data_IF_015112718701
#
_entry.id   IF_015112718701
#
_cell.length_a   1.000
_cell.length_b   1.000
_cell.length_c   1.000
_cell.angle_alpha   90.00
_cell.angle_beta   90.00
_cell.angle_gamma   90.00
#
_symmetry.space_group_name_H-M   'P 1'
#
loop_
_entity.id
_entity.type
_entity.pdbx_description
1 polymer ?
#
# COMPACT_ATOMS: atom_id res chain seq x y z
N UNK A 1 -1.91 -33.81 -6.49
CA UNK A 1 -2.80 -33.06 -6.31
C UNK A 1 -2.91 -32.48 -5.55
N UNK A 2 -3.51 -31.37 -5.41
CA UNK A 2 -3.41 -30.17 -4.43
C UNK A 2 -1.92 -29.07 -4.50
N UNK A 3 -2.91 -27.67 -5.49
CA UNK A 3 -2.28 -26.69 -4.68
C UNK A 3 -1.11 -25.30 -5.83
N UNK A 4 -1.32 -25.68 -7.37
CA UNK A 4 -1.01 -24.84 -7.84
C UNK A 4 -1.07 -23.62 -7.83
N UNK A 5 -2.18 -23.36 -7.00
CA UNK A 5 -3.02 -22.07 -6.70
C UNK A 5 -2.34 -20.94 -5.84
N UNK A 6 -1.52 -21.64 -5.06
CA UNK A 6 -0.21 -20.59 -4.54
C UNK A 6 1.00 -20.66 -4.73
N UNK A 7 0.89 -20.69 -6.30
CA UNK A 7 2.06 -19.83 -6.70
C UNK A 7 1.67 -18.42 -7.88
N UNK A 8 0.47 -18.31 -7.86
CA UNK A 8 -0.35 -16.97 -8.13
C UNK A 8 -0.20 -15.70 -7.16
N UNK A 9 0.68 -16.05 -5.71
CA UNK A 9 1.09 -15.32 -5.20
C UNK A 9 2.37 -14.48 -5.73
N UNK A 10 2.05 -14.27 -6.77
CA UNK A 10 3.00 -13.39 -7.20
C UNK A 10 1.97 -12.38 -7.45
N UNK A 11 1.94 -11.84 -6.12
CA UNK A 11 1.66 -10.43 -5.84
C UNK A 11 2.24 -9.70 -6.33
N UNK A 12 1.85 -8.69 -7.24
CA UNK A 12 1.97 -7.26 -8.19
C UNK A 12 2.83 -6.68 -6.88
N UNK A 13 4.11 -6.25 -6.89
CA UNK A 13 5.14 -6.21 -5.87
C UNK A 13 4.62 -4.85 -5.45
N UNK A 14 3.63 -4.05 -6.38
CA UNK A 14 3.48 -2.56 -5.63
C UNK A 14 1.77 -2.52 -5.03
N UNK A 15 0.65 -3.53 -5.37
CA UNK A 15 -0.39 -3.85 -4.79
C UNK A 15 -0.61 -4.07 -3.61
N UNK A 16 -1.65 -3.09 -2.74
CA UNK A 16 -2.29 -3.48 -1.20
C UNK A 16 -3.75 -4.09 -1.51
N UNK A 17 -3.41 -4.85 -1.04
CA UNK A 17 -5.11 -5.62 -0.76
C UNK A 17 -5.75 -5.14 -0.11
N UNK A 18 -6.97 -5.12 0.36
CA UNK A 18 -7.73 -4.34 1.93
C UNK A 18 -7.20 -5.35 2.91
N UNK A 19 -6.93 -6.36 3.15
CA UNK A 19 -6.44 -7.12 3.47
C UNK A 19 -5.02 -6.03 4.57
N UNK A 20 -4.21 -6.00 3.65
CA UNK A 20 -2.50 -5.30 4.16
C UNK A 20 -3.80 -3.48 4.24
N UNK A 21 -4.26 -3.18 3.99
CA UNK A 21 -4.91 -1.84 4.31
C UNK A 21 -5.76 -1.83 5.66
N UNK A 22 -5.92 -3.11 5.94
CA UNK A 22 -6.73 -2.90 7.35
C UNK A 22 -5.64 -3.68 8.05
N UNK A 23 -5.13 -4.39 7.58
CA UNK A 23 -3.33 -4.34 9.04
C UNK A 23 -3.17 -3.07 9.54
N UNK A 24 -2.43 -1.76 7.94
CA UNK A 24 -2.24 -0.76 8.30
C UNK A 24 -2.72 -0.16 9.28
N UNK A 25 -4.64 0.28 8.82
CA UNK A 25 -5.57 0.93 9.44
C UNK A 25 -5.81 0.25 10.75
N UNK A 26 -5.77 -0.83 11.10
CA UNK A 26 -5.81 -1.41 12.63
C UNK A 26 -4.45 -1.66 13.50
N UNK A 27 -3.40 -1.33 12.82
CA UNK A 27 -2.60 -1.60 13.85
C UNK A 27 -2.35 -2.97 14.27
N UNK A 28 -3.11 -4.09 13.29
CA UNK A 28 -3.11 -5.32 13.98
C UNK A 28 -4.77 -5.61 14.52
N UNK A 29 -5.50 -5.00 14.77
CA UNK A 29 -6.35 -4.66 14.64
C UNK A 29 -7.80 -5.48 13.67
N UNK A 30 -8.74 -6.16 13.67
CA UNK A 30 -9.83 -7.02 12.68
C UNK A 30 -10.59 -5.22 12.84
N UNK A 31 -10.38 -4.41 11.74
CA UNK A 31 -11.32 -3.24 11.37
C UNK A 31 -11.93 -3.36 10.20
N UNK A 32 -13.41 -2.91 10.64
CA UNK A 32 -14.27 -3.22 9.30
C UNK A 32 -14.10 -2.55 8.52
N UNK A 33 -14.40 -2.87 6.70
CA UNK A 33 -14.40 -2.04 5.42
C UNK A 33 -14.66 -1.03 5.66
N UNK A 34 -15.72 -0.36 6.02
CA UNK A 34 -16.05 1.04 6.65
C UNK A 34 -14.68 1.99 6.53
N UNK A 35 -14.44 1.33 8.20
CA UNK A 35 -13.43 1.82 8.64
C UNK A 35 -11.95 2.18 8.02
N UNK A 36 -11.47 0.96 7.07
CA UNK A 36 -10.77 1.14 5.82
C UNK A 36 -11.13 2.07 4.63
N UNK A 37 -12.01 1.83 4.64
CA UNK A 37 -12.76 3.39 3.49
C UNK A 37 -12.50 4.64 3.78
N UNK A 38 -12.80 4.52 4.99
CA UNK A 38 -13.39 5.75 5.64
C UNK A 38 -11.68 6.42 6.32
N UNK A 39 -10.88 5.68 6.13
CA UNK A 39 -9.31 5.69 6.94
C UNK A 39 -8.62 6.14 5.32
N UNK A 40 -8.75 5.46 4.56
CA UNK A 40 -8.22 5.92 3.23
C UNK A 40 -8.95 7.39 2.64
N UNK A 41 -10.24 7.73 2.35
CA UNK A 41 -10.69 8.68 2.36
C UNK A 41 -9.99 10.25 3.03
N UNK A 42 -9.51 9.67 4.28
CA UNK A 42 -9.16 10.73 5.31
C UNK A 42 -7.77 10.50 5.26
N UNK A 43 -6.91 10.11 4.60
CA UNK A 43 -5.26 10.38 4.22
C UNK A 43 -5.49 10.83 2.86
N UNK A 44 -6.79 10.61 2.08
CA UNK A 44 -6.66 10.72 0.60
C UNK A 44 -5.98 9.71 -0.02
N UNK A 45 -6.11 8.57 0.14
CA UNK A 45 -5.38 7.34 -0.49
C UNK A 45 -6.37 6.97 -1.82
N UNK A 46 -5.92 7.38 -2.77
CA UNK A 46 -6.29 6.62 -4.13
C UNK A 46 -6.74 5.06 -3.95
N UNK A 47 -8.20 4.53 -3.99
CA UNK A 47 -8.39 3.02 -4.32
C UNK A 47 -9.51 2.69 -5.43
N UNK A 48 -9.10 1.74 -5.69
CA UNK A 48 -9.98 1.38 -6.58
C UNK A 48 -11.18 0.06 -5.90
N UNK A 49 -12.09 -0.73 -6.27
CA UNK A 49 -12.67 -1.84 -5.86
C UNK A 49 -12.24 -3.15 -6.80
N UNK A 50 -11.75 -4.33 -6.41
CA UNK A 50 -11.70 -5.51 -6.80
C UNK A 50 -12.52 -6.29 -7.36
N UNK A 51 -13.87 -5.97 -7.28
CA UNK A 51 -15.25 -6.67 -7.76
C UNK A 51 -15.56 -7.42 -6.89
N UNK A 52 -14.89 -7.83 -5.93
CA UNK A 52 -15.63 -8.70 -5.34
C UNK A 52 -15.87 -7.83 -3.28
N UNK A 53 -15.57 -6.99 -3.82
CA UNK A 53 -16.34 -5.92 -2.69
C UNK A 53 -14.98 -5.82 -1.71
N UNK A 54 -13.52 -6.00 -2.05
CA UNK A 54 -12.90 -5.03 -1.44
C UNK A 54 -12.29 -4.17 -1.96
N UNK A 55 -11.32 -3.08 -1.17
CA UNK A 55 -10.43 -1.81 -2.29
C UNK A 55 -8.77 -2.76 -1.74
N UNK A 56 -8.35 -2.25 -3.25
CA UNK A 56 -6.93 -2.20 -3.40
C UNK A 56 -6.55 -1.05 -3.97
N UNK A 57 -5.02 -0.62 -3.45
CA UNK A 57 -4.42 0.56 -3.86
C UNK A 57 -3.06 0.16 -4.07
N UNK A 58 -2.38 0.45 -4.57
CA UNK A 58 -0.82 0.71 -5.49
C UNK A 58 -0.35 1.32 -4.70
N UNK A 59 1.28 1.01 -3.71
CA UNK A 59 2.26 1.59 -2.82
C UNK A 59 2.69 2.72 -3.31
N UNK A 60 2.66 3.42 -4.29
CA UNK A 60 2.67 4.67 -4.69
C UNK A 60 1.87 5.58 -4.32
N UNK A 61 0.46 4.88 -4.55
CA UNK A 61 -0.80 6.07 -4.12
C UNK A 61 -0.73 6.07 -2.71
N UNK A 62 -0.53 4.93 -2.29
CA UNK A 62 -0.30 4.56 -0.81
C UNK A 62 0.85 5.76 0.17
N UNK A 63 1.82 5.56 -0.43
CA UNK A 63 2.84 6.44 0.04
C UNK A 63 2.62 7.95 -0.19
N UNK A 64 2.13 8.46 -0.93
CA UNK A 64 2.19 9.91 -2.03
C UNK A 64 0.68 10.28 -0.80
N UNK A 65 -0.14 9.43 -0.51
CA UNK A 65 -1.59 9.74 0.35
C UNK A 65 -0.65 9.90 2.00
N UNK A 66 0.24 9.01 2.18
CA UNK A 66 0.46 8.81 3.75
C UNK A 66 1.49 10.29 3.64
N UNK A 67 1.93 11.01 2.62
CA UNK A 67 3.52 11.95 3.08
C UNK A 67 4.29 11.49 2.79
N UNK A 68 4.60 10.11 3.19
CA UNK A 68 5.70 9.32 2.70
C UNK A 68 6.48 9.50 1.26
N UNK A 69 6.49 10.72 1.08
CA UNK A 69 7.61 10.72 -0.33
C UNK A 69 8.62 10.31 0.11
N UNK A 70 9.12 9.26 -0.69
CA UNK A 70 10.47 9.18 -0.82
C UNK A 70 11.45 10.08 -0.58
N UNK A 71 11.66 10.98 0.29
CA UNK A 71 13.18 11.38 0.27
C UNK A 71 14.50 10.72 0.43
N UNK A 72 14.17 9.82 -0.47
CA UNK A 72 15.86 9.66 -0.87
C UNK A 72 16.24 10.59 -1.55
N UNK A 73 16.67 11.32 -0.60
CA UNK A 73 18.01 12.56 -0.97
C UNK A 73 17.63 12.70 -2.83
N UNK A 74 17.01 13.87 -2.84
CA UNK A 74 17.29 14.67 -4.09
C UNK A 74 18.47 15.33 -3.11
N UNK A 75 19.67 15.19 -2.70
CA UNK A 75 20.94 15.34 -2.30
C UNK A 75 21.62 14.94 -3.41
N UNK A 76 21.77 16.34 -4.34
CA UNK A 76 22.61 15.81 -5.93
C UNK A 76 24.11 15.43 -5.73
N UNK A 77 24.14 13.74 -6.09
CA UNK A 77 25.75 13.27 -5.87
C UNK A 77 26.39 14.56 -6.06
N UNK A 78 26.97 14.92 -4.97
CA UNK A 78 28.50 15.54 -4.89
C UNK A 78 29.72 15.10 -4.32
N UNK A 79 30.58 14.74 -5.95
CA UNK A 79 31.61 14.47 -5.60
C UNK A 79 32.86 14.14 -4.75
N UNK A 80 32.43 15.35 -3.82
CA UNK A 80 33.25 16.27 -2.64
C UNK A 80 32.64 15.59 -1.04
N UNK A 81 31.69 15.11 -1.16
CA UNK A 81 31.22 13.77 0.49
C UNK A 81 32.32 12.83 0.21
N UNK A 82 33.08 12.14 -0.91
CA UNK A 82 33.74 10.90 -0.92
C UNK A 82 34.99 11.24 0.12
N UNK A 83 35.15 12.23 1.02
CA UNK A 83 36.37 12.35 1.66
C UNK A 83 36.73 11.90 2.63
#
# INVERSE_FOLDING_TARGET
>A
MHDTLSAIEHRLPDIYTFHDLQLLCGRGKKVKRARVEEWARRQGIPYKYDGEGGIWTTLQALNAALGIGTDLDDVPYRPEDLV
#
